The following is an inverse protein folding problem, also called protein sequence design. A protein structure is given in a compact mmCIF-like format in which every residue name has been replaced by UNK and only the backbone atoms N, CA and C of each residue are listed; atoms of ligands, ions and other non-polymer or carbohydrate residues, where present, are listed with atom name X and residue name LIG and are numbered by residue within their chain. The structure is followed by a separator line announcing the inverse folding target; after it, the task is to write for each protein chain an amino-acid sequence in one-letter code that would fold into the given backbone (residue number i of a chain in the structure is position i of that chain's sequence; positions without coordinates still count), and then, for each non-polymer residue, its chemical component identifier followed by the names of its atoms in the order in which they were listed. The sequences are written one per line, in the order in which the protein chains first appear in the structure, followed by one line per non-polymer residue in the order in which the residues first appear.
data_IF_202700250593
#
_entry.id   IF_202700250593
#
_cell.length_a   1.000
_cell.length_b   1.000
_cell.length_c   1.000
_cell.angle_alpha   90.00
_cell.angle_beta   90.00
_cell.angle_gamma   90.00
#
_symmetry.space_group_name_H-M   'P 1'
#
loop_
_entity.id
_entity.type
_entity.pdbx_description
1 polymer ?
#
# COMPACT_ATOMS: atom_id res chain seq x y z
N UNK A 1 16.12 15.55 -3.47
CA UNK A 1 16.34 14.92 -4.24
C UNK A 1 15.03 14.45 -5.14
N UNK A 2 14.49 15.03 -6.27
CA UNK A 2 12.61 14.75 -6.65
C UNK A 2 12.24 13.31 -6.64
N UNK A 3 13.12 12.35 -6.95
CA UNK A 3 12.65 11.34 -7.23
C UNK A 3 12.40 10.31 -6.11
N UNK A 4 13.18 10.39 -4.75
CA UNK A 4 13.28 10.00 -3.58
C UNK A 4 11.98 10.86 -2.70
N UNK A 5 11.82 11.77 -2.75
CA UNK A 5 10.99 12.81 -2.40
C UNK A 5 9.66 11.78 -3.02
N UNK A 6 9.29 11.72 -4.07
CA UNK A 6 8.22 11.49 -4.75
C UNK A 6 7.82 9.96 -4.59
N UNK A 7 8.92 9.12 -4.61
CA UNK A 7 8.53 7.83 -4.17
C UNK A 7 8.27 7.73 -2.23
N UNK A 8 9.07 8.68 -1.25
CA UNK A 8 8.89 8.28 -0.26
C UNK A 8 7.07 8.66 -0.08
N UNK A 9 6.56 9.66 -0.88
CA UNK A 9 5.29 10.64 -0.58
C UNK A 9 4.48 9.42 -0.79
N UNK A 10 4.30 8.52 -1.97
CA UNK A 10 3.64 7.40 -2.68
C UNK A 10 3.82 6.11 -1.62
N UNK A 11 4.54 5.94 -1.29
CA UNK A 11 4.86 4.99 -0.13
C UNK A 11 3.94 5.53 1.29
N UNK A 12 4.44 6.36 1.78
CA UNK A 12 3.71 6.75 2.80
C UNK A 12 2.26 6.83 2.57
N UNK A 13 1.64 7.48 1.03
CA UNK A 13 0.14 7.37 1.24
C UNK A 13 -0.20 5.99 1.24
N UNK A 14 0.44 4.79 0.60
CA UNK A 14 -0.21 3.52 0.54
C UNK A 14 -0.13 3.01 1.84
N UNK A 15 0.35 3.66 2.70
CA UNK A 15 0.46 2.93 3.95
C UNK A 15 -0.42 3.27 4.73
N UNK A 16 -0.84 4.81 4.70
CA UNK A 16 -1.79 5.69 5.32
C UNK A 16 -3.32 4.60 4.70
N UNK A 17 -3.71 4.17 3.63
CA UNK A 17 -4.92 3.63 2.66
C UNK A 17 -4.84 2.00 3.79
N UNK A 18 -3.41 1.81 3.85
CA UNK A 18 -3.30 0.16 4.49
C UNK A 18 -3.59 0.09 5.76
N UNK A 19 -3.59 1.55 6.26
CA UNK A 19 -3.95 1.11 8.22
C UNK A 19 -5.68 1.49 7.83
N UNK A 20 -5.87 2.48 7.33
CA UNK A 20 -7.48 2.84 6.73
C UNK A 20 -8.33 1.12 6.48
N UNK A 21 -7.84 0.38 5.48
CA UNK A 21 -8.00 -1.14 5.24
C UNK A 21 -8.06 -1.75 6.16
N UNK A 22 -6.84 -1.80 6.97
CA UNK A 22 -6.88 -2.62 8.02
C UNK A 22 -7.67 -2.55 9.23
N UNK A 23 -7.84 -1.47 9.86
CA UNK A 23 -8.83 -0.66 10.93
C UNK A 23 -10.53 -0.89 10.40
N UNK A 24 -10.47 -1.12 9.39
CA UNK A 24 -12.00 -1.36 9.06
C UNK A 24 -12.23 -3.24 9.14
N UNK A 25 -11.14 -3.87 9.10
CA UNK A 25 -11.35 -5.72 8.82
C UNK A 25 -11.35 -5.32 10.29
N UNK A 26 -10.75 -5.23 10.69
CA UNK A 26 -10.79 -5.34 12.32
C UNK A 26 -11.88 -4.92 13.11
N UNK A 27 -12.21 -3.42 12.91
CA UNK A 27 -13.88 -3.16 13.37
C UNK A 27 -14.76 -4.78 13.36
N UNK A 28 -14.59 -5.34 12.56
CA UNK A 28 -15.67 -6.93 12.25
C UNK A 28 -17.30 -6.54 11.72
N UNK A 29 -17.25 -5.72 11.03
CA UNK A 29 -18.63 -5.24 10.78
C UNK A 29 -18.49 -5.37 9.49
N UNK A 30 -18.24 -6.29 8.83
CA UNK A 30 -18.08 -6.27 7.41
C UNK A 30 -18.60 -8.06 7.13
N UNK A 31 -19.53 -7.69 5.88
CA UNK A 31 -20.30 -8.42 5.56
C UNK A 31 -19.11 -9.61 4.69
N UNK A 32 -19.23 -10.59 4.41
CA UNK A 32 -18.25 -11.60 4.02
C UNK A 32 -17.87 -10.91 2.24
N UNK A 33 -18.51 -10.31 1.77
CA UNK A 33 -18.05 -9.76 0.10
C UNK A 33 -16.84 -8.61 0.52
N UNK A 34 -17.43 -7.89 1.33
CA UNK A 34 -16.77 -6.61 1.36
C UNK A 34 -15.23 -7.44 2.48
N UNK A 35 -15.20 -8.10 2.95
CA UNK A 35 -14.36 -8.37 3.58
C UNK A 35 -13.11 -9.05 2.42
N UNK A 36 -13.83 -10.19 1.44
CA UNK A 36 -13.49 -10.55 0.45
C UNK A 36 -12.15 -8.93 0.04
N UNK A 37 -12.94 -8.15 -0.71
CA UNK A 37 -13.05 -6.70 -1.30
C UNK A 37 -11.72 -5.94 -0.36
N UNK A 38 -11.48 -6.30 0.27
CA UNK A 38 -10.44 -5.48 1.32
C UNK A 38 -9.37 -6.29 1.14
N UNK A 39 -9.15 -7.57 1.57
CA UNK A 39 -8.36 -7.99 1.45
C UNK A 39 -7.78 -7.88 0.41
N UNK A 40 -8.20 -8.15 -1.12
CA UNK A 40 -7.62 -8.21 -2.37
C UNK A 40 -7.34 -6.78 -2.25
N UNK A 41 -7.67 -5.22 -1.60
CA UNK A 41 -7.15 -4.08 -1.89
C UNK A 41 -5.90 -4.22 -0.69
N UNK A 42 -5.89 -4.87 0.23
CA UNK A 42 -4.72 -5.14 1.20
C UNK A 42 -3.49 -5.65 0.06
N UNK A 43 -3.60 -6.74 -0.74
CA UNK A 43 -2.49 -7.28 -1.39
C UNK A 43 -2.34 -6.41 -2.66
N UNK A 44 -3.02 -5.54 -3.57
CA UNK A 44 -3.14 -4.65 -4.10
C UNK A 44 -1.57 -3.37 -4.15
N UNK A 45 -2.25 -3.18 -2.94
CA UNK A 45 -1.62 -1.88 -1.91
C UNK A 45 -0.21 -3.08 -1.38
N UNK A 46 -0.14 -3.86 -1.27
CA UNK A 46 1.54 -4.49 -1.37
C UNK A 46 2.15 -4.61 -2.19
N UNK A 47 1.51 -5.34 -3.21
CA UNK A 47 2.02 -5.23 -4.93
C UNK A 47 2.65 -3.88 -4.88
N UNK A 48 1.69 -3.07 -4.92
CA UNK A 48 2.58 -1.57 -5.43
C UNK A 48 4.13 -1.11 -4.68
N UNK A 49 3.35 -1.64 -3.41
CA UNK A 49 4.34 -0.84 -2.59
C UNK A 49 6.05 -2.08 -2.87
N UNK A 50 5.37 -2.92 -2.67
CA UNK A 50 6.57 -3.86 -3.66
C UNK A 50 7.84 -3.36 -4.75
N UNK A 51 6.55 -2.52 -5.58
CA UNK A 51 6.80 -1.93 -7.42
C UNK A 51 7.46 -0.88 -7.11
N UNK A 52 7.17 0.13 -6.03
CA UNK A 52 7.84 0.80 -5.68
C UNK A 52 9.34 0.55 -5.33
N UNK A 53 9.09 0.10 -3.50
CA UNK A 53 10.48 0.03 -3.31
C UNK A 53 11.52 -0.73 -4.59
N UNK A 54 11.49 -1.36 -5.45
CA UNK A 54 12.05 -2.27 -6.35
C UNK A 54 12.38 -0.77 -7.69
N UNK A 55 11.66 0.37 -7.60
CA UNK A 55 12.10 0.96 -8.16
C UNK A 55 12.99 2.06 -7.81
N UNK A 56 13.04 2.05 -6.42
CA UNK A 56 13.58 3.19 -5.76
C UNK A 56 15.44 2.33 -5.83
N UNK A 57 15.32 1.20 -5.63
CA UNK A 57 16.23 0.51 -5.81
C UNK A 57 17.27 0.51 -6.80
N UNK A 58 16.41 0.33 -7.72
CA UNK A 58 16.87 0.39 -9.31
C UNK A 58 17.46 1.99 -9.69
N UNK A 59 17.08 2.68 -9.18
CA UNK A 59 17.55 4.60 -9.42
C UNK A 59 18.42 4.74 -8.03
N UNK A 60 18.95 3.74 -7.50
CA UNK A 60 20.10 4.07 -6.77
C UNK A 60 21.77 3.10 -7.43
N UNK A 61 20.85 2.19 -8.11
CA UNK A 61 21.64 1.64 -8.50
C UNK A 61 22.15 2.28 -10.05
N UNK A 62 21.65 3.26 -10.67
CA UNK A 62 21.95 3.54 -11.74
C UNK A 62 22.92 5.11 -10.99
#
# INVERSE_FOLDING_TARGET
MGYSNALEYLESKLKEERIVITENIIQGKLEEGEYKRLCGALQGLDLATNYIKDLAKRMEDE
#
